data_IF_786559321309
#
_entry.id   IF_786559321309
#
_cell.length_a   1.000
_cell.length_b   1.000
_cell.length_c   1.000
_cell.angle_alpha   90.00
_cell.angle_beta   90.00
_cell.angle_gamma   90.00
#
_symmetry.space_group_name_H-M   'P 1'
#
loop_
_entity.id
_entity.type
_entity.pdbx_description
1 polymer ?
#
# COMPACT_ATOMS: atom_id res chain seq x y z
N UNK A 1 -3.70 -5.41 13.69
CA UNK A 1 -2.11 -5.89 13.26
C UNK A 1 -2.34 -5.71 11.84
N UNK A 2 -1.09 -5.37 10.95
CA UNK A 2 -1.04 -5.09 9.99
C UNK A 2 -1.61 -6.06 8.90
N UNK A 3 -2.56 -5.74 7.79
CA UNK A 3 -3.15 -6.70 7.33
C UNK A 3 -1.92 -6.83 6.19
N UNK A 4 -0.91 -6.28 5.59
CA UNK A 4 0.01 -6.75 4.60
C UNK A 4 1.13 -7.33 5.41
N UNK A 5 2.11 -8.05 4.64
CA UNK A 5 3.07 -8.06 4.89
C UNK A 5 4.63 -7.79 4.19
N UNK A 6 5.73 -7.25 4.48
CA UNK A 6 7.09 -7.17 3.64
C UNK A 6 6.99 -8.22 2.87
N UNK A 7 7.10 -7.85 1.64
CA UNK A 7 7.02 -9.35 0.94
C UNK A 7 5.85 -10.03 -0.23
N UNK A 8 4.95 -9.14 0.13
CA UNK A 8 3.61 -9.58 0.17
C UNK A 8 3.48 -8.57 -1.41
N UNK A 9 3.29 -9.40 -2.59
CA UNK A 9 2.69 -8.31 -4.03
C UNK A 9 1.20 -8.04 -3.55
N UNK A 10 0.60 -6.96 -4.08
CA UNK A 10 -0.40 -6.36 -3.40
C UNK A 10 -0.73 -5.42 -5.14
N UNK A 11 -2.10 -5.34 -5.12
CA UNK A 11 -2.72 -4.64 -5.87
C UNK A 11 -3.27 -2.77 -5.26
N UNK A 12 -2.62 -1.80 -5.66
CA UNK A 12 -3.13 -0.84 -4.94
C UNK A 12 -3.43 0.36 -5.69
N UNK A 13 -4.11 1.60 -5.46
CA UNK A 13 -4.47 2.94 -6.14
C UNK A 13 -3.14 3.66 -5.79
N UNK A 14 -2.53 4.64 -6.66
CA UNK A 14 -1.13 5.04 -6.11
C UNK A 14 -1.92 6.30 -6.09
N UNK A 15 -3.13 6.86 -6.66
CA UNK A 15 -3.47 8.66 -6.42
C UNK A 15 -4.89 8.32 -6.51
N UNK A 16 -5.62 9.11 -5.25
CA UNK A 16 -6.86 9.31 -5.41
C UNK A 16 -8.08 8.48 -4.38
N UNK A 17 -7.30 7.73 -3.65
CA UNK A 17 -7.92 6.58 -2.54
C UNK A 17 -8.54 5.50 -3.25
N UNK A 18 -9.24 4.30 -2.61
CA UNK A 18 -10.11 3.32 -3.23
C UNK A 18 -11.20 3.66 -3.92
N UNK A 19 -11.45 5.15 -4.05
CA UNK A 19 -12.86 5.00 -5.22
C UNK A 19 -12.25 6.21 -6.36
N UNK A 20 -11.22 6.40 -6.20
CA UNK A 20 -10.89 6.92 -8.01
C UNK A 20 -10.72 6.30 -8.71
N UNK A 21 -11.01 7.41 -10.07
CA UNK A 21 -10.97 6.25 -11.33
C UNK A 21 -9.43 6.17 -11.87
N UNK A 22 -8.67 6.38 -11.18
CA UNK A 22 -7.02 6.14 -11.38
C UNK A 22 -7.01 4.78 -11.41
N UNK A 23 -5.95 4.35 -12.41
CA UNK A 23 -5.72 2.97 -12.70
C UNK A 23 -5.11 2.46 -11.65
N UNK A 24 -5.47 1.07 -10.89
CA UNK A 24 -4.75 0.27 -10.40
C UNK A 24 -3.31 0.00 -10.92
N UNK A 25 -2.39 -0.47 -9.65
CA UNK A 25 -1.34 -1.02 -10.09
C UNK A 25 -0.74 -1.82 -9.26
N UNK A 26 0.18 -2.54 -9.29
CA UNK A 26 0.47 -3.53 -8.77
C UNK A 26 2.18 -3.33 -8.47
N UNK A 27 2.56 -3.77 -7.23
CA UNK A 27 3.81 -3.50 -6.61
C UNK A 27 3.77 -4.50 -5.57
N UNK A 28 5.23 -4.80 -4.75
CA UNK A 28 5.69 -5.57 -3.49
C UNK A 28 5.76 -4.67 -2.35
N UNK A 29 5.17 -4.90 -1.23
CA UNK A 29 5.36 -4.46 0.11
C UNK A 29 7.17 -4.53 0.42
N UNK A 30 7.53 -3.44 0.62
CA UNK A 30 9.29 -3.24 0.94
C UNK A 30 8.92 -2.83 2.18
N UNK A 31 8.06 -2.56 2.99
CA UNK A 31 7.92 -1.87 4.34
C UNK A 31 6.69 -1.46 5.17
N UNK A 32 6.76 -1.46 6.36
CA UNK A 32 5.84 -1.24 6.81
C UNK A 32 6.07 -0.11 7.67
N UNK A 33 5.03 1.20 7.08
CA UNK A 33 5.10 2.48 7.80
C UNK A 33 3.87 2.44 8.61
N UNK A 34 4.05 1.60 9.78
CA UNK A 34 2.85 1.59 10.93
C UNK A 34 3.78 2.03 11.99
N UNK A 35 3.21 3.60 12.51
CA UNK A 35 3.87 3.64 13.87
C UNK A 35 3.28 3.62 15.04
N UNK A 36 3.88 2.49 15.96
CA UNK A 36 3.17 1.72 16.98
C UNK A 36 2.73 2.91 18.17
N UNK A 37 1.90 3.26 18.37
CA UNK A 37 1.50 4.25 19.71
C UNK A 37 -0.16 4.91 19.21
N UNK A 38 0.14 5.28 17.95
CA UNK A 38 -1.28 5.94 17.32
C UNK A 38 -2.55 4.91 17.16
N UNK A 39 -3.50 4.70 18.10
CA UNK A 39 -4.40 3.88 17.57
C UNK A 39 -5.54 4.74 16.76
N UNK A 40 -5.41 5.97 16.38
CA UNK A 40 -6.36 6.64 15.25
C UNK A 40 -5.80 7.01 13.88
N UNK A 41 -4.68 6.35 13.45
CA UNK A 41 -3.59 6.80 12.30
C UNK A 41 -3.82 5.41 11.61
N UNK A 42 -4.00 5.63 10.48
CA UNK A 42 -4.48 4.35 9.56
C UNK A 42 -2.93 4.45 8.90
N UNK A 43 -2.38 2.40 9.02
CA UNK A 43 -1.41 1.92 8.80
C UNK A 43 -0.62 2.15 7.18
N UNK A 44 0.24 2.51 6.77
CA UNK A 44 0.88 3.05 5.62
C UNK A 44 2.13 1.92 5.35
N UNK A 45 1.80 1.24 4.13
CA UNK A 45 2.97 0.19 3.32
C UNK A 45 3.61 1.07 2.07
N UNK A 46 5.39 1.02 2.33
CA UNK A 46 6.03 1.22 1.06
C UNK A 46 5.55 0.28 0.00
N UNK A 47 5.15 0.49 -1.06
CA UNK A 47 5.23 -0.82 -1.92
C UNK A 47 5.84 -0.02 -3.18
N UNK A 48 6.88 -1.36 -3.82
CA UNK A 48 7.60 -1.22 -4.78
C UNK A 48 6.77 -1.02 -5.92
N UNK A 49 6.55 -0.32 -6.83
CA UNK A 49 5.72 -0.74 -8.16
C UNK A 49 6.41 -1.28 -9.00
N UNK A 50 5.68 -2.47 -9.73
CA UNK A 50 6.28 -3.60 -10.45
C UNK A 50 6.45 -3.33 -11.56
N UNK A 51 6.12 -1.94 -12.16
CA UNK A 51 5.86 -1.54 -13.48
C UNK A 51 7.13 0.00 -13.81
N UNK A 52 7.48 0.70 -12.64
CA UNK A 52 8.50 1.54 -12.57
C UNK A 52 9.64 1.50 -11.36
N UNK A 53 9.35 0.14 -11.05
CA UNK A 53 10.70 -0.32 -10.01
C UNK A 53 10.31 1.51 -8.34
N UNK A 54 9.65 1.85 -8.47
CA UNK A 54 9.29 3.28 -7.63
C UNK A 54 9.15 2.75 -6.09
N UNK A 55 9.55 2.99 -5.54
CA UNK A 55 8.76 2.90 -4.17
C UNK A 55 7.80 4.35 -3.75
N UNK A 56 6.51 4.05 -2.84
CA UNK A 56 5.68 4.72 -2.54
C UNK A 56 4.41 4.43 -1.46
N UNK A 57 4.52 5.12 -0.69
CA UNK A 57 4.18 5.02 0.55
C UNK A 57 2.23 4.93 0.39
N UNK A 58 2.10 3.69 0.39
CA UNK A 58 0.10 3.72 -0.11
C UNK A 58 -0.54 3.40 1.49
N UNK A 59 -2.07 3.84 1.87
CA UNK A 59 -2.53 3.57 2.65
C UNK A 59 -3.17 2.28 2.38
N UNK A 60 -3.44 1.91 4.13
CA UNK A 60 -4.26 0.63 3.90
C UNK A 60 -5.29 0.47 2.75
N UNK A 61 -6.37 1.34 3.30
CA UNK A 61 -7.80 1.72 2.53
C UNK A 61 -7.25 2.06 0.93
N UNK A 62 -5.78 2.13 0.56
CA UNK A 62 -5.78 2.31 -0.96
C UNK A 62 -5.33 0.89 -1.29
N UNK A 63 -4.68 -0.39 -0.56
CA UNK A 63 -4.56 -1.79 -1.18
C UNK A 63 -5.74 -2.63 -1.62
N UNK A 64 -6.16 -2.74 -2.47
CA UNK A 64 -7.48 -3.30 -3.21
C UNK A 64 -7.21 -5.16 -2.56
N UNK A 65 -5.99 -5.69 -2.74
CA UNK A 65 -5.54 -6.99 -2.17
C UNK A 65 -4.51 -7.33 -2.82
N UNK A 66 -4.37 -8.65 -2.18
CA UNK A 66 -3.31 -9.54 -2.42
C UNK A 66 -3.30 -10.36 -3.83
N UNK A 67 -2.25 -10.41 -4.59
CA UNK A 67 -1.94 -10.74 -5.84
C UNK A 67 -1.44 -11.98 -5.72
#
# INVERSE_FOLDING_TARGET
MPQYTVGQSVRYKPVGGPNSKTPESKGTVRDIITSPGEAAQEPRYQVENANTGKRASIKESNILGLI
#
